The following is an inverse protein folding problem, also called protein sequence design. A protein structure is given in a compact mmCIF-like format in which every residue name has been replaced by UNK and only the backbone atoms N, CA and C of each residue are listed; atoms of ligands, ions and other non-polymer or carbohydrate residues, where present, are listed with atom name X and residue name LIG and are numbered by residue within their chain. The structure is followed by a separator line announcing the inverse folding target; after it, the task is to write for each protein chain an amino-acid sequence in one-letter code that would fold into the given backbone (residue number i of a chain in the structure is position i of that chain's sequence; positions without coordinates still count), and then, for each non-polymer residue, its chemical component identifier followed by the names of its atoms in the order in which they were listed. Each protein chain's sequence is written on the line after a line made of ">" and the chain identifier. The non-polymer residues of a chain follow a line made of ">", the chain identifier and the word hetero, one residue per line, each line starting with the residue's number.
data_IF_897772753640
#
_entry.id   IF_897772753640
#
_cell.length_a   1.000
_cell.length_b   1.000
_cell.length_c   1.000
_cell.angle_alpha   90.00
_cell.angle_beta   90.00
_cell.angle_gamma   90.00
#
_symmetry.space_group_name_H-M   'P 1'
#
loop_
_entity.id
_entity.type
_entity.pdbx_description
1 polymer ?
#
# COMPACT_ATOMS: atom_id res chain seq x y z
N UNK A 1 39.01 -35.13 -46.79
CA UNK A 1 40.40 -34.89 -46.69
C UNK A 1 40.53 -33.55 -45.62
N UNK A 2 40.96 -33.73 -44.48
CA UNK A 2 41.47 -34.64 -43.46
C UNK A 2 41.54 -34.60 -41.94
N UNK A 3 41.49 -35.40 -41.34
CA UNK A 3 41.00 -35.39 -39.66
C UNK A 3 42.10 -34.90 -39.03
N UNK A 4 41.85 -34.74 -37.88
CA UNK A 4 42.74 -33.77 -36.79
C UNK A 4 41.75 -34.41 -35.12
N UNK A 5 42.03 -35.40 -34.95
CA UNK A 5 41.65 -35.92 -33.31
C UNK A 5 42.24 -35.68 -32.58
N UNK A 6 42.40 -34.41 -31.41
CA UNK A 6 42.96 -34.38 -30.58
C UNK A 6 42.61 -35.08 -29.32
N UNK A 7 43.31 -35.53 -28.31
CA UNK A 7 43.11 -36.61 -27.61
C UNK A 7 42.98 -35.71 -26.25
N UNK A 8 41.53 -36.30 -24.96
CA UNK A 8 41.47 -35.86 -23.77
C UNK A 8 42.83 -36.32 -23.12
N UNK A 9 43.02 -35.14 -22.04
CA UNK A 9 44.15 -35.79 -21.25
C UNK A 9 43.48 -35.66 -19.62
N UNK A 10 43.55 -36.43 -18.98
CA UNK A 10 43.17 -37.25 -17.64
C UNK A 10 43.19 -35.78 -16.78
N UNK A 11 42.25 -35.77 -15.88
CA UNK A 11 42.20 -34.77 -14.85
C UNK A 11 41.92 -35.34 -13.49
N UNK A 12 42.45 -35.50 -12.54
CA UNK A 12 43.26 -36.64 -11.45
C UNK A 12 41.76 -36.43 -10.53
N UNK A 13 41.31 -37.34 -9.99
CA UNK A 13 40.52 -37.08 -8.98
C UNK A 13 40.34 -36.64 -7.43
N UNK A 14 40.20 -35.87 -6.45
CA UNK A 14 40.71 -35.25 -5.86
C UNK A 14 40.51 -36.47 -4.36
N UNK A 15 41.33 -37.08 -3.62
CA UNK A 15 41.69 -38.06 -2.61
C UNK A 15 40.54 -37.49 -1.51
N UNK A 16 39.83 -38.54 -1.07
CA UNK A 16 38.65 -38.57 0.04
C UNK A 16 39.53 -38.39 1.26
N UNK A 17 38.87 -37.20 2.00
CA UNK A 17 39.83 -36.90 3.38
C UNK A 17 38.49 -37.41 4.46
N UNK A 18 38.78 -38.05 5.41
CA UNK A 18 37.89 -38.79 6.16
C UNK A 18 37.75 -37.60 7.35
N UNK A 19 36.14 -37.53 8.09
CA UNK A 19 35.81 -36.78 8.88
C UNK A 19 36.65 -36.90 9.87
N UNK A 20 37.27 -35.68 10.82
CA UNK A 20 37.60 -35.83 12.00
C UNK A 20 36.01 -35.32 12.45
N UNK A 21 35.68 -36.16 13.72
CA UNK A 21 34.51 -35.95 14.68
C UNK A 21 34.84 -34.33 15.62
N UNK A 22 34.61 -33.38 15.30
CA UNK A 22 34.13 -32.11 15.72
C UNK A 22 32.93 -31.77 17.01
N UNK A 23 33.13 -32.36 18.25
CA UNK A 23 32.21 -32.59 19.21
C UNK A 23 31.80 -31.18 19.42
N UNK A 24 32.02 -29.90 19.23
CA UNK A 24 32.12 -28.83 19.00
C UNK A 24 30.64 -27.56 18.21
N UNK A 25 30.09 -28.64 17.07
CA UNK A 25 29.20 -28.55 16.32
C UNK A 25 27.80 -29.13 17.31
N UNK A 26 27.70 -29.56 18.53
CA UNK A 26 26.59 -30.11 19.23
C UNK A 26 25.89 -29.22 20.35
N UNK A 27 26.80 -28.48 20.55
CA UNK A 27 26.39 -27.35 21.82
C UNK A 27 26.21 -25.99 21.23
N UNK A 28 26.63 -25.49 20.17
CA UNK A 28 25.49 -24.01 19.50
C UNK A 28 24.35 -24.89 19.06
N UNK A 29 24.04 -25.69 18.17
CA UNK A 29 22.50 -26.17 18.35
C UNK A 29 21.79 -25.95 19.64
N UNK A 30 22.09 -26.81 20.59
CA UNK A 30 21.88 -26.99 21.78
C UNK A 30 20.77 -25.11 22.54
N UNK A 31 22.41 -23.96 22.36
CA UNK A 31 21.71 -22.82 22.62
C UNK A 31 20.79 -22.10 21.85
N UNK A 32 20.38 -22.76 20.56
CA UNK A 32 19.22 -22.06 19.82
C UNK A 32 18.14 -22.26 19.90
N UNK A 33 17.31 -23.28 20.73
CA UNK A 33 16.40 -23.57 21.22
C UNK A 33 15.60 -23.02 22.57
N UNK A 34 15.79 -21.65 22.77
CA UNK A 34 14.52 -21.23 23.45
C UNK A 34 15.26 -20.05 24.05
N UNK A 35 14.91 -18.72 22.95
CA UNK A 35 14.32 -17.56 22.72
C UNK A 35 13.07 -17.83 22.47
N UNK A 36 12.05 -17.53 22.68
CA UNK A 36 10.56 -17.33 22.22
C UNK A 36 10.78 -15.86 22.18
N UNK A 37 11.45 -15.40 20.93
CA UNK A 37 11.52 -14.27 20.49
C UNK A 37 10.29 -13.17 21.00
N UNK A 38 10.20 -12.48 22.01
CA UNK A 38 9.29 -11.89 22.37
C UNK A 38 8.34 -11.06 21.31
N UNK A 39 7.58 -11.28 20.70
CA UNK A 39 6.92 -10.57 19.93
C UNK A 39 5.87 -9.63 20.45
N UNK A 40 6.16 -8.33 19.76
CA UNK A 40 5.73 -7.05 20.26
C UNK A 40 4.27 -6.78 19.61
N UNK A 41 2.86 -6.34 20.19
CA UNK A 41 2.41 -6.27 19.70
C UNK A 41 2.25 -4.73 18.73
N UNK A 42 1.57 -4.99 17.79
CA UNK A 42 1.87 -3.55 16.69
C UNK A 42 0.72 -2.74 16.85
N UNK A 43 0.29 -1.57 16.90
CA UNK A 43 -0.76 -0.62 17.06
C UNK A 43 -0.97 0.94 16.09
N UNK A 44 -1.72 1.13 15.53
CA UNK A 44 -1.70 2.06 14.54
C UNK A 44 -1.84 3.37 15.70
N UNK A 45 -1.79 4.15 15.63
CA UNK A 45 -1.74 5.42 16.28
C UNK A 45 -1.74 6.67 15.68
N UNK A 46 -1.52 7.01 14.32
CA UNK A 46 -1.75 8.08 13.57
C UNK A 46 -2.11 7.77 12.37
N UNK A 47 -2.74 9.40 11.53
CA UNK A 47 -3.34 8.60 9.98
C UNK A 47 -2.75 10.20 9.48
N UNK A 48 -1.78 10.17 8.11
CA UNK A 48 -1.52 11.27 7.69
C UNK A 48 -2.42 11.26 6.09
N UNK A 49 -3.17 12.17 5.43
CA UNK A 49 -3.25 12.05 4.29
C UNK A 49 -3.35 13.03 3.42
N UNK A 50 -2.79 12.65 1.58
CA UNK A 50 -2.82 13.62 1.33
C UNK A 50 -3.77 12.89 -0.33
N UNK A 51 -4.93 13.21 -0.50
CA UNK A 51 -5.92 12.73 -1.12
C UNK A 51 -6.75 13.53 -2.12
N UNK A 52 -7.19 13.22 -2.97
CA UNK A 52 -8.59 14.32 -3.67
C UNK A 52 -9.55 14.30 -3.04
N UNK A 53 -9.23 16.00 -2.73
CA UNK A 53 -10.70 16.67 -1.89
C UNK A 53 -10.28 16.57 -0.15
N UNK A 54 -9.10 15.63 -0.24
CA UNK A 54 -9.02 15.49 1.55
C UNK A 54 -7.53 15.92 1.96
N UNK A 55 -7.10 16.55 2.92
CA UNK A 55 -6.04 16.65 3.17
C UNK A 55 -5.83 16.47 5.12
N UNK A 56 -6.84 16.10 5.50
CA UNK A 56 -6.80 15.67 7.22
C UNK A 56 -7.78 14.24 7.28
N UNK A 57 -7.12 13.66 8.39
CA UNK A 57 -8.23 12.62 8.93
C UNK A 57 -9.42 12.56 9.12
N UNK A 58 -9.63 13.49 9.21
CA UNK A 58 -11.75 13.69 9.93
C UNK A 58 -11.80 14.12 8.52
N UNK A 59 -11.29 15.21 7.86
CA UNK A 59 -12.23 14.89 6.00
C UNK A 59 -12.22 13.61 5.11
N UNK A 60 -10.73 12.99 5.50
CA UNK A 60 -11.09 11.58 5.16
C UNK A 60 -11.94 10.50 5.36
N UNK A 61 -12.35 10.42 7.04
CA UNK A 61 -12.93 9.61 7.58
C UNK A 61 -14.75 10.48 6.86
N UNK A 62 -14.97 11.45 7.38
CA UNK A 62 -16.05 12.06 6.73
C UNK A 62 -16.37 11.75 4.87
N UNK A 63 -15.67 11.77 4.29
CA UNK A 63 -15.49 11.02 2.57
C UNK A 63 -15.90 9.82 2.70
N UNK A 64 -15.37 9.11 3.00
CA UNK A 64 -15.27 7.43 3.25
C UNK A 64 -16.66 7.46 3.82
N UNK A 65 -17.28 7.65 5.18
CA UNK A 65 -18.29 7.56 5.70
C UNK A 65 -19.62 7.77 4.75
N UNK A 66 -19.17 9.54 3.83
CA UNK A 66 -20.75 9.83 3.18
C UNK A 66 -20.77 9.28 2.07
N UNK A 67 -19.64 8.77 1.27
CA UNK A 67 -19.67 7.69 0.19
C UNK A 67 -19.78 9.03 -1.28
N UNK A 68 -18.77 9.89 -0.58
CA UNK A 68 -18.92 10.98 -1.98
C UNK A 68 -17.63 11.12 -2.98
N UNK A 69 -17.96 10.82 -4.43
CA UNK A 69 -17.02 10.44 -5.16
C UNK A 69 -16.47 11.92 -5.49
N UNK A 70 -14.90 11.81 -5.09
CA UNK A 70 -14.11 12.91 -5.29
C UNK A 70 -12.99 13.04 -7.30
N UNK A 71 -13.97 12.64 -7.89
CA UNK A 71 -13.31 11.96 -8.97
C UNK A 71 -13.99 13.36 -10.13
N UNK A 72 -13.32 13.79 -10.82
CA UNK A 72 -13.66 15.15 -11.69
C UNK A 72 -13.52 14.64 -12.76
N UNK A 73 -14.48 14.88 -13.88
CA UNK A 73 -14.19 15.24 -15.43
C UNK A 73 -12.94 15.91 -15.91
N UNK A 74 -12.35 15.49 -16.05
CA UNK A 74 -11.30 16.41 -16.58
C UNK A 74 -10.26 15.89 -18.01
N UNK A 75 -9.84 16.49 -19.23
CA UNK A 75 -8.68 16.19 -19.98
C UNK A 75 -7.86 15.19 -20.22
N UNK A 76 -7.98 14.04 -20.71
CA UNK A 76 -6.68 13.24 -20.29
C UNK A 76 -5.76 13.69 -20.48
N UNK A 77 -4.48 13.36 -19.87
CA UNK A 77 -3.35 13.98 -20.30
C UNK A 77 -2.25 13.62 -21.65
N UNK A 78 -2.72 12.04 -22.39
CA UNK A 78 -2.28 11.88 -23.47
C UNK A 78 -2.94 12.13 -24.90
N UNK A 79 -4.29 12.12 -24.62
CA UNK A 79 -5.26 12.59 -25.88
C UNK A 79 -6.10 13.53 -25.83
N UNK A 80 -6.34 14.31 -24.65
CA UNK A 80 -7.28 15.37 -24.43
C UNK A 80 -8.76 14.99 -24.54
N UNK A 81 -9.12 13.80 -24.37
CA UNK A 81 -10.76 13.28 -23.59
C UNK A 81 -10.98 13.13 -22.60
N UNK A 82 -11.89 13.50 -22.05
CA UNK A 82 -12.46 13.99 -21.02
C UNK A 82 -12.63 12.17 -20.54
N UNK A 83 -12.04 12.28 -19.74
CA UNK A 83 -12.17 11.18 -18.22
C UNK A 83 -12.32 11.59 -16.98
N UNK A 84 -12.64 10.37 -15.96
CA UNK A 84 -12.80 10.99 -14.83
C UNK A 84 -11.35 10.43 -13.74
N UNK A 85 -10.99 11.27 -13.15
CA UNK A 85 -9.61 11.42 -12.47
C UNK A 85 -9.74 12.06 -11.03
N UNK A 86 -8.94 11.19 -9.95
CA UNK A 86 -8.92 11.54 -9.19
C UNK A 86 -7.78 12.33 -8.43
N UNK A 87 -7.66 14.31 -9.20
CA UNK A 87 -6.84 14.94 -8.69
C UNK A 87 -6.91 15.27 -7.12
N UNK A 88 -5.53 15.55 -6.56
CA UNK A 88 -5.44 16.60 -5.65
C UNK A 88 -5.09 17.94 -6.29
N UNK A 89 -6.36 18.61 -6.21
CA UNK A 89 -6.50 20.04 -6.17
C UNK A 89 -5.68 20.79 -5.33
N UNK A 90 -5.06 21.90 -5.71
CA UNK A 90 -4.85 23.18 -4.58
C UNK A 90 -3.79 22.58 -4.24
N UNK A 91 -2.77 21.87 -3.87
CA UNK A 91 -1.52 21.59 -3.11
C UNK A 91 -0.94 22.57 -2.85
N UNK A 92 -0.71 22.76 -1.76
CA UNK A 92 0.37 23.84 -0.86
C UNK A 92 1.36 23.42 -0.24
N UNK A 93 2.07 23.15 -0.65
CA UNK A 93 3.17 22.27 0.50
C UNK A 93 3.88 23.04 1.53
N UNK A 94 3.52 24.43 1.80
CA UNK A 94 4.21 24.94 3.08
C UNK A 94 3.23 24.97 4.14
N UNK A 95 1.71 24.88 4.00
CA UNK A 95 1.30 24.58 4.83
C UNK A 95 1.71 23.16 6.46
N UNK A 96 2.07 22.40 5.19
CA UNK A 96 2.44 20.67 6.21
C UNK A 96 3.90 21.15 6.70
N UNK A 97 4.98 22.18 6.13
CA UNK A 97 6.44 22.21 6.29
C UNK A 97 6.60 23.02 7.46
N UNK A 98 6.03 23.30 8.02
CA UNK A 98 5.72 24.26 9.45
C UNK A 98 7.24 23.93 10.24
N UNK A 99 8.02 24.90 10.57
CA UNK A 99 9.69 24.41 10.95
C UNK A 99 10.39 24.00 10.49
N UNK A 100 10.03 23.40 8.92
CA UNK A 100 11.24 22.88 8.23
C UNK A 100 11.68 23.90 6.69
N UNK A 101 12.78 24.13 7.00
CA UNK A 101 13.70 25.12 6.25
C UNK A 101 13.03 24.78 4.45
N UNK A 102 12.54 26.09 3.81
CA UNK A 102 12.04 25.84 2.30
C UNK A 102 12.75 25.55 1.36
N UNK A 103 14.11 25.52 1.42
CA UNK A 103 15.37 24.89 0.86
C UNK A 103 15.25 23.48 1.02
N UNK A 104 14.79 22.50 1.66
CA UNK A 104 14.67 21.32 1.78
C UNK A 104 13.72 20.46 1.19
N UNK A 105 12.20 21.43 0.82
CA UNK A 105 11.44 20.64 0.54
C UNK A 105 10.81 21.30 -0.76
N UNK A 106 11.43 22.72 -1.40
CA UNK A 106 10.69 23.44 -2.59
C UNK A 106 11.23 22.73 -4.01
N UNK A 107 12.37 21.99 -3.87
CA UNK A 107 12.95 21.20 -4.90
C UNK A 107 12.26 19.74 -5.00
N UNK A 108 11.75 19.10 -4.23
CA UNK A 108 11.07 17.91 -4.30
C UNK A 108 9.83 17.92 -5.10
N UNK A 109 9.94 17.11 -5.91
CA UNK A 109 8.69 17.25 -7.00
C UNK A 109 7.47 16.87 -6.39
N UNK A 110 6.27 16.68 -6.97
CA UNK A 110 4.90 16.24 -6.44
C UNK A 110 4.81 15.58 -6.02
N UNK A 111 5.19 14.17 -5.99
CA UNK A 111 5.16 13.22 -5.80
C UNK A 111 5.48 12.78 -3.87
N UNK A 112 7.07 13.65 -3.91
CA UNK A 112 7.77 13.26 -3.21
C UNK A 112 7.35 14.53 -2.19
N UNK A 113 6.79 15.60 -2.13
CA UNK A 113 5.94 16.56 -1.80
C UNK A 113 4.61 15.99 -0.94
N UNK A 114 3.49 15.18 -1.40
CA UNK A 114 2.84 14.57 -0.99
C UNK A 114 3.46 13.60 0.18
N UNK A 115 4.29 12.64 -0.09
CA UNK A 115 4.93 11.82 0.63
C UNK A 115 5.17 12.76 2.05
N UNK A 116 6.08 13.60 1.75
CA UNK A 116 6.25 14.36 3.21
C UNK A 116 5.69 15.51 3.94
N UNK A 117 3.89 15.69 3.20
CA UNK A 117 3.17 16.11 3.97
C UNK A 117 2.55 15.27 4.45
N UNK A 118 1.84 14.12 3.89
CA UNK A 118 1.00 13.22 4.61
C UNK A 118 1.51 12.05 5.72
N UNK A 119 3.28 12.36 5.57
CA UNK A 119 4.15 11.84 6.67
C UNK A 119 3.80 12.93 7.76
N UNK A 120 3.77 14.10 7.92
CA UNK A 120 4.21 15.18 8.42
C UNK A 120 2.64 15.23 9.12
N UNK A 121 1.69 15.13 8.62
CA UNK A 121 0.23 14.85 9.28
C UNK A 121 0.04 13.82 10.03
N UNK A 122 0.32 12.65 9.44
CA UNK A 122 0.61 11.18 10.32
C UNK A 122 1.12 11.17 11.74
N UNK A 123 2.40 12.00 11.70
CA UNK A 123 3.14 12.41 13.10
C UNK A 123 2.14 12.99 13.89
N UNK A 124 1.48 14.41 13.50
CA UNK A 124 0.72 14.98 14.43
C UNK A 124 -0.29 14.48 14.37
N UNK A 125 -0.97 13.59 14.01
CA UNK A 125 -2.15 12.51 14.47
C UNK A 125 -1.79 11.78 15.60
N UNK A 126 -0.54 11.28 15.29
CA UNK A 126 -0.19 10.23 16.17
C UNK A 126 0.42 11.31 17.37
N UNK A 127 0.71 12.52 17.81
CA UNK A 127 1.35 13.26 18.52
C UNK A 127 2.56 13.08 18.78
N UNK A 128 3.35 12.93 18.14
CA UNK A 128 4.32 12.40 18.04
C UNK A 128 5.64 13.77 17.78
N UNK A 129 6.33 14.80 18.91
CA UNK A 129 7.35 15.48 18.61
C UNK A 129 8.11 15.05 17.70
N UNK A 130 8.49 16.47 17.29
CA UNK A 130 9.61 16.41 15.90
C UNK A 130 11.12 15.53 16.48
N UNK A 131 11.16 16.06 17.46
CA UNK A 131 12.43 15.49 18.44
C UNK A 131 12.75 14.11 18.56
N UNK A 132 11.71 13.92 19.08
CA UNK A 132 11.07 11.98 19.14
C UNK A 132 11.23 11.63 18.09
N UNK A 133 11.28 11.74 16.53
CA UNK A 133 11.47 11.14 15.35
C UNK A 133 13.51 11.02 15.31
N UNK A 134 13.81 11.87 15.68
CA UNK A 134 15.96 11.53 15.36
C UNK A 134 16.19 10.39 16.35
N UNK A 135 16.06 9.21 15.88
CA UNK A 135 16.24 8.12 16.74
C UNK A 135 16.69 6.82 15.88
N UNK A 136 17.06 6.03 16.05
CA UNK A 136 17.69 4.50 15.72
C UNK A 136 16.36 4.11 16.12
N UNK A 137 15.52 3.94 17.00
CA UNK A 137 14.31 3.12 17.20
C UNK A 137 13.19 3.71 15.87
N UNK A 138 13.25 4.39 15.05
CA UNK A 138 12.50 4.75 14.51
C UNK A 138 12.66 4.88 12.97
N UNK A 139 11.83 3.91 12.10
CA UNK A 139 11.69 3.36 10.70
C UNK A 139 10.95 3.99 9.79
N UNK A 140 11.28 4.10 8.65
CA UNK A 140 10.48 4.56 7.63
C UNK A 140 9.92 3.75 5.96
N UNK A 141 9.22 3.14 5.90
CA UNK A 141 8.33 2.26 5.26
C UNK A 141 8.17 3.01 4.02
N UNK A 142 8.55 2.69 2.97
CA UNK A 142 7.85 3.46 1.70
C UNK A 142 7.43 2.32 0.69
N UNK A 143 6.01 2.96 -0.19
CA UNK A 143 5.54 2.05 -0.67
C UNK A 143 5.09 2.72 -1.94
N UNK A 144 5.89 2.54 -2.95
CA UNK A 144 5.56 3.29 -4.43
C UNK A 144 5.36 2.39 -5.82
N UNK A 145 4.66 2.94 -6.75
CA UNK A 145 4.03 1.74 -7.87
C UNK A 145 5.36 2.39 -9.16
N UNK A 146 5.04 3.87 -8.79
CA UNK A 146 5.77 4.67 -10.12
C UNK A 146 7.16 5.56 -9.53
N UNK A 147 6.85 5.46 -8.59
CA UNK A 147 8.27 6.90 -7.74
C UNK A 147 8.05 8.21 -8.62
N UNK A 148 9.82 8.09 -8.81
CA UNK A 148 9.86 9.08 -9.67
C UNK A 148 9.77 9.34 -11.06
N UNK A 149 8.61 8.64 -11.74
CA UNK A 149 8.47 8.34 -12.80
C UNK A 149 7.61 9.67 -13.97
N UNK A 150 6.84 10.53 -13.06
CA UNK A 150 6.53 11.41 -13.67
C UNK A 150 7.69 12.71 -14.26
N UNK A 151 8.57 12.65 -12.58
CA UNK A 151 9.58 13.78 -12.61
C UNK A 151 11.25 13.65 -13.95
N UNK A 152 11.12 12.00 -14.23
CA UNK A 152 11.74 11.75 -15.35
C UNK A 152 11.38 12.30 -16.72
N UNK A 153 10.02 11.69 -16.56
CA UNK A 153 9.36 12.43 -17.75
C UNK A 153 9.02 13.82 -18.27
N UNK A 154 8.55 14.55 -16.84
CA UNK A 154 9.18 15.87 -17.24
C UNK A 154 10.73 16.34 -17.61
N UNK A 155 11.91 15.93 -16.80
CA UNK A 155 13.17 16.22 -17.34
C UNK A 155 13.40 15.65 -18.53
N UNK A 156 13.04 14.68 -19.17
CA UNK A 156 13.40 14.09 -20.64
C UNK A 156 12.96 15.01 -21.51
N UNK A 157 11.08 15.52 -21.08
CA UNK A 157 10.15 16.32 -21.93
C UNK A 157 11.53 17.72 -21.94
N UNK A 158 11.63 18.32 -21.34
CA UNK A 158 12.55 19.39 -20.90
C UNK A 158 13.61 19.35 -21.55
N UNK A 159 14.48 18.48 -21.57
CA UNK A 159 15.87 18.07 -22.46
C UNK A 159 15.62 18.12 -23.85
N UNK A 160 14.10 17.64 -24.70
CA UNK A 160 13.89 17.37 -25.57
C UNK A 160 13.89 18.87 -26.24
N UNK A 161 12.89 19.59 -25.47
CA UNK A 161 12.79 20.91 -25.83
C UNK A 161 13.56 22.21 -25.79
N UNK A 162 14.52 22.07 -24.58
CA UNK A 162 15.65 22.94 -24.72
C UNK A 162 17.09 21.98 -24.42
N UNK A 163 17.81 21.55 -25.47
CA UNK A 163 19.09 20.16 -26.08
C UNK A 163 19.90 20.59 -25.08
N UNK A 164 20.09 22.52 -25.13
CA UNK A 164 21.26 23.32 -24.20
C UNK A 164 21.04 22.73 -22.72
N UNK A 165 19.76 22.42 -21.96
CA UNK A 165 19.97 22.47 -20.56
C UNK A 165 20.56 21.37 -20.16
N UNK A 166 20.79 21.19 -18.76
CA UNK A 166 22.21 20.77 -17.57
C UNK A 166 21.44 20.17 -16.72
N UNK A 167 21.46 18.95 -16.13
CA UNK A 167 21.20 18.65 -15.04
C UNK A 167 21.98 18.24 -13.94
N UNK A 168 21.90 18.90 -12.69
CA UNK A 168 22.40 19.42 -11.58
C UNK A 168 22.97 17.78 -10.89
N UNK A 169 23.29 17.12 -9.93
CA UNK A 169 23.71 16.23 -9.34
C UNK A 169 22.07 16.32 -8.18
N UNK A 170 21.63 17.59 -7.94
CA UNK A 170 20.20 17.22 -7.01
C UNK A 170 19.10 17.10 -7.76
N UNK A 171 19.28 17.21 -9.45
CA UNK A 171 18.33 16.56 -10.19
C UNK A 171 18.82 14.78 -10.27
N UNK A 172 19.71 14.51 -10.43
CA UNK A 172 20.07 13.10 -10.22
C UNK A 172 20.08 12.56 -9.04
N UNK A 173 19.86 12.80 -8.31
CA UNK A 173 19.30 12.67 -6.61
C UNK A 173 17.92 12.49 -6.20
N UNK A 174 17.34 13.61 -6.85
CA UNK A 174 15.37 13.58 -6.50
C UNK A 174 14.78 12.17 -7.75
N UNK A 175 15.77 12.15 -8.58
CA UNK A 175 15.33 11.18 -9.90
C UNK A 175 15.43 9.32 -8.98
N UNK A 176 16.28 9.83 -8.37
CA UNK A 176 16.38 8.14 -8.17
C UNK A 176 14.96 7.33 -6.98
N UNK A 177 14.71 6.06 -7.70
CA UNK A 177 13.55 5.37 -6.70
C UNK A 177 14.24 5.76 -4.90
N UNK A 178 13.68 6.06 -4.57
CA UNK A 178 13.49 5.87 -2.62
C UNK A 178 13.94 7.15 -2.13
N UNK A 179 14.28 8.37 -3.22
CA UNK A 179 14.53 9.41 -2.33
C UNK A 179 13.97 9.93 -1.52
N UNK A 180 12.35 9.78 -1.46
CA UNK A 180 11.49 10.54 -0.73
C UNK A 180 11.70 10.08 0.60
N UNK A 181 12.18 8.73 0.88
CA UNK A 181 12.46 8.11 2.16
C UNK A 181 13.91 8.67 2.67
N UNK A 182 14.83 9.10 1.75
CA UNK A 182 15.95 10.03 1.93
C UNK A 182 16.13 10.87 2.32
N UNK A 183 14.91 11.76 1.98
CA UNK A 183 14.92 13.27 1.79
C UNK A 183 13.86 13.36 3.38
N UNK A 184 13.11 12.90 3.42
CA UNK A 184 12.52 12.77 4.81
C UNK A 184 12.97 12.19 6.21
N UNK A 185 14.19 11.45 6.06
CA UNK A 185 15.03 10.98 6.76
C UNK A 185 16.06 12.04 7.25
N UNK A 186 16.73 12.77 6.42
CA UNK A 186 17.26 13.72 6.66
C UNK A 186 16.92 15.19 7.09
N UNK A 187 15.46 15.14 6.74
CA UNK A 187 14.65 16.41 7.41
C UNK A 187 14.40 16.45 8.78
N UNK A 188 13.88 15.18 9.24
CA UNK A 188 13.34 14.54 10.19
C UNK A 188 14.51 14.06 11.13
N UNK A 189 15.43 13.96 11.02
CA UNK A 189 16.72 13.30 11.55
C UNK A 189 16.59 11.93 12.08
N UNK A 190 15.77 11.17 10.95
CA UNK A 190 15.82 9.47 11.30
C UNK A 190 16.89 8.80 11.21
N UNK A 191 16.81 7.71 11.72
CA UNK A 191 18.78 7.21 11.78
C UNK A 191 18.41 5.91 11.62
N UNK A 192 17.25 5.40 12.04
CA UNK A 192 16.91 3.65 11.75
C UNK A 192 16.28 3.25 10.50
N UNK A 193 15.93 2.22 10.56
CA UNK A 193 15.83 1.65 8.60
C UNK A 193 15.48 2.23 7.97
N UNK A 194 15.18 2.03 6.69
CA UNK A 194 14.87 3.07 5.89
C UNK A 194 14.28 2.95 4.41
N UNK A 195 13.01 1.87 3.58
CA UNK A 195 12.81 1.34 2.64
C UNK A 195 12.25 1.71 1.84
N UNK A 196 12.49 1.35 0.74
CA UNK A 196 11.43 2.07 -0.36
C UNK A 196 10.92 0.37 -0.90
N UNK A 197 10.21 0.14 -1.29
CA UNK A 197 9.23 -0.88 -1.70
C UNK A 197 8.45 -0.69 -3.25
N UNK A 198 8.57 -1.89 -3.99
CA UNK A 198 7.92 -1.42 -5.33
C UNK A 198 6.95 -3.01 -5.70
N UNK A 199 5.67 -2.66 -5.36
CA UNK A 199 5.11 -3.88 -5.69
C UNK A 199 3.65 -3.59 -6.12
N UNK A 200 3.59 -2.86 -7.40
CA UNK A 200 2.76 -1.88 -7.88
C UNK A 200 2.02 -1.58 -7.13
N UNK A 201 0.10 -1.81 -7.45
CA UNK A 201 -0.38 -0.98 -6.66
C UNK A 201 -1.02 -1.98 -5.08
N UNK A 202 0.23 -3.12 -4.86
CA UNK A 202 0.50 -3.36 -3.39
C UNK A 202 1.08 -2.81 -2.39
N UNK A 203 2.19 -1.59 -3.14
CA UNK A 203 3.47 -1.33 -2.64
C UNK A 203 2.86 -0.75 -0.89
N UNK A 204 2.18 -0.13 -0.78
CA UNK A 204 1.76 0.49 0.48
C UNK A 204 1.85 -0.32 1.34
N UNK A 205 0.43 -1.41 1.07
CA UNK A 205 0.13 -2.36 1.85
C UNK A 205 1.72 -3.13 2.56
N UNK A 206 2.92 -3.54 0.87
CA UNK A 206 3.56 -4.22 1.63
C UNK A 206 4.63 -3.25 2.08
N UNK A 207 4.97 -1.90 2.28
CA UNK A 207 5.64 -1.22 3.17
C UNK A 207 5.37 -1.38 4.37
N UNK A 208 3.98 -0.82 4.92
CA UNK A 208 3.26 -1.19 6.13
C UNK A 208 3.26 -2.87 7.04
N UNK A 209 2.97 -3.75 5.93
CA UNK A 209 3.53 -5.22 6.46
C UNK A 209 4.74 -5.23 6.86
N UNK A 210 6.23 -4.78 5.85
CA UNK A 210 7.04 -4.37 6.30
C UNK A 210 7.67 -4.01 7.82
N UNK A 211 6.86 -2.56 7.98
CA UNK A 211 7.08 -1.97 9.18
C UNK A 211 6.61 -2.77 10.35
N UNK A 212 5.57 -3.45 10.56
CA UNK A 212 5.03 -4.38 11.03
C UNK A 212 5.75 -5.63 12.03
N UNK A 213 6.99 -6.22 10.28
CA UNK A 213 7.51 -6.73 10.91
C UNK A 213 8.45 -6.48 12.12
N UNK A 214 9.42 -5.27 11.55
CA UNK A 214 9.92 -4.68 12.33
C UNK A 214 9.88 -4.39 13.94
N UNK A 215 8.95 -3.83 13.92
CA UNK A 215 8.05 -3.51 15.10
C UNK A 215 7.91 -4.66 15.86
N UNK A 216 7.08 -5.87 15.30
CA UNK A 216 7.41 -7.27 16.07
C UNK A 216 8.14 -7.76 16.54
N UNK A 217 9.10 -7.77 15.80
CA UNK A 217 10.33 -8.28 16.43
C UNK A 217 11.31 -7.09 17.46
N UNK A 218 11.01 -6.20 17.64
CA UNK A 218 11.49 -5.23 18.66
C UNK A 218 12.59 -4.61 18.18
N UNK A 219 12.92 -4.44 16.44
CA UNK A 219 14.29 -3.80 15.78
C UNK A 219 14.10 -2.16 16.17
N UNK A 220 12.74 -1.81 16.11
CA UNK A 220 12.23 -0.54 16.43
C UNK A 220 11.08 -0.40 17.13
N UNK A 221 10.99 0.67 17.26
CA UNK A 221 9.50 1.20 18.26
C UNK A 221 8.38 1.67 17.60
N UNK A 222 8.98 2.86 17.05
CA UNK A 222 7.43 3.52 15.63
C UNK A 222 8.54 3.21 14.42
N UNK A 223 7.63 3.16 13.76
CA UNK A 223 7.37 3.10 12.09
C UNK A 223 6.76 3.95 11.32
N UNK A 224 6.98 4.85 10.40
CA UNK A 224 5.88 5.52 9.61
C UNK A 224 6.10 4.75 8.13
N UNK A 225 4.70 4.52 7.94
CA UNK A 225 4.68 3.69 6.75
C UNK A 225 3.44 4.45 6.18
N UNK A 226 4.44 4.52 4.55
CA UNK A 226 3.31 5.21 3.73
C UNK A 226 3.30 4.52 2.14
N UNK A 227 2.16 5.06 1.78
CA UNK A 227 2.18 4.52 -0.12
C UNK A 227 1.75 5.93 -0.69
N UNK A 228 2.22 6.07 -1.68
CA UNK A 228 1.96 7.24 -2.42
C UNK A 228 2.49 7.01 -3.97
N UNK A 229 1.75 7.98 -4.83
CA UNK A 229 2.15 8.08 -6.06
C UNK A 229 1.49 9.40 -6.89
N UNK A 230 2.17 9.94 -7.58
CA UNK A 230 1.59 11.33 -8.07
C UNK A 230 1.98 11.04 -9.95
N UNK A 231 1.46 10.22 -10.74
CA UNK A 231 1.92 9.75 -11.66
C UNK A 231 1.25 9.84 -13.14
N UNK A 232 -0.11 11.16 -12.59
CA UNK A 232 -0.70 11.35 -14.12
C UNK A 232 -0.35 11.93 -14.87
N UNK A 233 0.61 11.24 -15.62
CA UNK A 233 1.38 11.91 -17.36
C UNK A 233 0.68 11.07 -18.00
N UNK A 234 0.89 11.78 -19.50
CA UNK A 234 0.58 10.84 -20.77
C UNK A 234 0.93 9.95 -21.00
N UNK A 235 2.21 9.29 -20.99
CA UNK A 235 2.41 7.80 -21.12
C UNK A 235 1.80 7.11 -20.05
N UNK A 236 1.70 7.21 -18.85
CA UNK A 236 0.72 6.23 -18.55
C UNK A 236 -0.62 6.12 -18.81
N UNK A 237 -1.56 7.20 -18.97
CA UNK A 237 -2.97 6.80 -19.62
C UNK A 237 -2.61 6.33 -20.68
N UNK A 238 -1.97 6.73 -21.67
CA UNK A 238 -1.84 6.52 -23.09
C UNK A 238 -2.00 4.24 -22.57
N UNK A 239 -0.78 3.80 -22.00
CA UNK A 239 -0.24 2.65 -21.33
C UNK A 239 -2.18 1.63 -21.18
N UNK A 240 -2.39 2.14 -20.02
CA UNK A 240 -3.68 1.58 -19.86
C UNK A 240 -4.85 2.07 -20.14
N UNK A 241 -4.96 2.73 -21.11
CA UNK A 241 -6.29 3.11 -22.19
C UNK A 241 -5.88 1.79 -23.57
N UNK A 242 -4.50 1.67 -23.68
CA UNK A 242 -4.48 0.91 -24.82
C UNK A 242 -4.87 -0.30 -24.39
N UNK A 243 -4.44 -0.81 -22.46
CA UNK A 243 -5.30 -2.17 -22.01
C UNK A 243 -6.34 -2.30 -22.02
N UNK A 244 -7.28 -1.22 -22.21
CA UNK A 244 -8.50 -0.99 -21.81
C UNK A 244 -8.87 -1.03 -19.60
N UNK A 245 -7.79 -0.71 -19.63
CA UNK A 245 -7.97 -0.64 -18.05
C UNK A 245 -8.61 0.53 -17.45
N UNK A 246 -8.62 1.96 -18.14
CA UNK A 246 -9.05 3.15 -17.68
C UNK A 246 -10.54 3.00 -17.95
N UNK A 247 -11.62 3.50 -17.28
CA UNK A 247 -13.15 3.91 -17.79
C UNK A 247 -13.10 4.55 -18.83
N UNK A 248 -13.86 4.95 -19.29
CA UNK A 248 -14.12 6.02 -20.83
C UNK A 248 -15.84 6.63 -20.15
N UNK A 249 -15.89 6.52 -19.25
CA UNK A 249 -17.09 7.42 -18.56
C UNK A 249 -16.46 8.71 -18.90
N UNK A 250 -17.28 9.03 -19.11
CA UNK A 250 -17.05 11.19 -19.48
C UNK A 250 -18.08 11.72 -18.73
N UNK A 251 -19.35 11.35 -19.22
CA UNK A 251 -20.79 11.89 -18.57
C UNK A 251 -21.15 12.11 -17.26
N UNK A 252 -20.37 11.38 -16.08
CA UNK A 252 -20.51 11.62 -14.70
C UNK A 252 -19.27 10.69 -13.48
N UNK A 253 -18.28 11.66 -13.31
CA UNK A 253 -17.20 10.72 -12.36
C UNK A 253 -17.75 10.10 -11.45
N UNK A 254 -18.65 10.50 -10.59
CA UNK A 254 -19.61 9.53 -9.53
C UNK A 254 -20.03 7.79 -10.21
N UNK A 255 -20.07 7.94 -12.02
CA UNK A 255 -19.90 6.79 -12.39
C UNK A 255 -18.90 6.00 -13.21
N UNK A 256 -18.18 6.62 -13.08
CA UNK A 256 -16.25 6.06 -13.68
C UNK A 256 -16.24 4.95 -13.28
N UNK A 257 -16.36 4.34 -12.03
CA UNK A 257 -15.90 2.99 -11.37
C UNK A 257 -17.07 2.66 -10.61
N UNK A 258 -16.99 1.01 -11.06
CA UNK A 258 -18.47 0.69 -10.99
C UNK A 258 -18.07 -1.10 -10.10
N UNK A 259 -17.18 -1.56 -9.44
CA UNK A 259 -16.43 -2.71 -9.05
C UNK A 259 -17.81 -3.54 -8.90
N UNK A 260 -17.52 -4.92 -9.04
CA UNK A 260 -18.35 -5.88 -8.70
C UNK A 260 -19.40 -5.86 -9.23
N UNK A 261 -19.91 -5.28 -9.75
CA UNK A 261 -21.42 -5.01 -10.95
C UNK A 261 -21.13 -5.03 -11.96
N UNK A 262 -20.51 -3.31 -12.05
CA UNK A 262 -20.16 -3.23 -14.03
C UNK A 262 -18.38 -3.39 -14.26
N UNK A 263 -17.95 -3.64 -14.95
CA UNK A 263 -16.31 -3.99 -15.98
C UNK A 263 -16.98 -2.56 -16.67
N UNK A 264 -16.39 -1.61 -15.37
CA UNK A 264 -15.98 -0.29 -16.25
C UNK A 264 -14.67 0.42 -16.33
N UNK A 265 -13.71 -0.49 -15.76
CA UNK A 265 -12.27 -0.27 -15.44
C UNK A 265 -12.54 0.97 -14.64
N UNK A 266 -11.11 1.30 -14.29
CA UNK A 266 -10.61 2.44 -13.37
C UNK A 266 -10.48 3.66 -13.91
N UNK A 267 -10.69 4.83 -13.10
CA UNK A 267 -10.51 5.65 -13.27
C UNK A 267 -8.97 6.31 -12.76
N UNK A 268 -7.75 6.91 -12.79
CA UNK A 268 -6.54 6.94 -12.13
C UNK A 268 -7.01 7.84 -11.22
N UNK A 269 -6.31 8.10 -9.81
CA UNK A 269 -5.90 8.80 -8.93
C UNK A 269 -4.77 9.42 -8.26
N UNK A 270 -4.34 9.86 -7.58
CA UNK A 270 -3.29 10.25 -7.36
C UNK A 270 -2.90 10.51 -5.38
N UNK A 271 -1.96 10.62 -4.83
CA UNK A 271 -2.01 10.84 -3.15
C UNK A 271 -0.64 10.30 -2.35
N UNK A 272 -0.85 10.53 -1.43
CA UNK A 272 -0.13 9.61 -0.02
C UNK A 272 -0.91 9.38 1.00
N UNK A 273 -0.86 8.41 1.23
CA UNK A 273 -1.22 8.20 2.56
C UNK A 273 -0.12 7.65 3.79
N UNK A 274 0.18 7.99 5.23
CA UNK A 274 1.02 7.62 6.36
C UNK A 274 0.22 6.96 7.12
N UNK A 275 0.74 5.63 7.58
CA UNK A 275 0.33 5.50 8.92
C UNK A 275 1.63 5.79 9.98
N UNK A 276 0.95 5.64 11.20
CA UNK A 276 2.18 4.95 12.71
C UNK A 276 2.07 4.26 12.82
N UNK A 277 2.86 3.78 12.69
CA UNK A 277 2.72 2.34 13.51
C UNK A 277 3.58 2.15 15.24
N UNK A 278 3.28 1.73 15.79
CA UNK A 278 4.18 1.74 17.26
C UNK A 278 3.91 0.41 17.99
N UNK A 279 4.81 -0.32 18.80
CA UNK A 279 4.68 -1.18 19.35
C UNK A 279 3.63 -0.79 20.70
N UNK A 280 3.00 -1.95 20.93
CA UNK A 280 1.73 -1.27 22.12
C UNK A 280 2.67 -0.84 23.19
N UNK A 281 3.96 -1.20 23.82
CA UNK A 281 4.38 -0.73 24.89
C UNK A 281 5.11 0.71 25.06
N UNK A 282 5.41 1.13 23.61
CA UNK A 282 5.83 2.70 23.18
C UNK A 282 3.87 3.33 22.80
N UNK A 283 3.57 2.87 22.57
CA UNK A 283 2.46 3.90 22.48
C UNK A 283 1.44 4.10 24.31
N UNK A 284 1.09 3.07 24.95
CA UNK A 284 0.80 2.55 26.25
C UNK A 284 1.71 4.11 26.85
N UNK A 285 2.78 3.87 26.97
CA UNK A 285 4.10 4.56 27.84
C UNK A 285 4.08 6.15 27.43
N UNK A 286 3.23 6.85 26.24
CA UNK A 286 3.31 7.80 25.83
C UNK A 286 1.43 8.54 26.01
N UNK A 287 0.69 7.34 26.56
CA UNK A 287 -0.67 7.65 26.15
C UNK A 287 -1.08 7.92 24.89
N UNK A 288 -0.96 7.11 23.63
CA UNK A 288 -1.30 7.15 22.31
C UNK A 288 -3.05 7.01 22.13
N UNK A 289 -3.48 7.60 21.34
CA UNK A 289 -4.79 7.38 20.72
C UNK A 289 -4.54 5.93 19.84
N UNK A 290 -4.84 5.00 20.24
CA UNK A 290 -5.09 3.75 19.13
C UNK A 290 -6.27 3.35 18.48
N UNK A 291 -6.08 3.24 17.11
CA UNK A 291 -7.01 3.57 16.19
C UNK A 291 -7.32 1.91 15.94
N UNK A 292 -6.12 0.91 15.71
CA UNK A 292 -6.49 -0.32 15.53
C UNK A 292 -5.08 -0.84 15.90
N UNK A 293 -4.94 -2.61 15.93
CA UNK A 293 -3.92 -3.72 16.17
C UNK A 293 -3.76 -4.20 14.73
N UNK A 294 -2.83 -4.36 14.17
CA UNK A 294 -2.38 -4.72 13.38
C UNK A 294 -2.07 -6.30 13.78
N UNK A 295 -3.00 -7.08 13.78
CA UNK A 295 -3.47 -8.88 13.42
C UNK A 295 -2.24 -9.53 12.82
N UNK A 296 -2.06 -9.05 11.68
CA UNK A 296 -1.15 -10.02 11.42
C UNK A 296 -1.18 -9.44 9.20
N UNK A 297 -0.35 -10.04 9.15
CA UNK A 297 0.50 -9.33 7.47
C UNK A 297 0.93 -10.94 7.08
N UNK A 298 0.87 -11.05 5.48
CA UNK A 298 1.35 -11.55 4.61
C UNK A 298 1.27 -11.47 3.55
N UNK A 299 2.43 -11.67 2.47
CA UNK A 299 2.72 -11.04 1.15
C UNK A 299 3.38 -12.27 0.11
N UNK A 300 3.19 -12.15 -0.46
CA UNK A 300 3.72 -13.36 -1.91
C UNK A 300 3.14 -13.18 -2.80
N UNK A 301 3.48 -13.91 -4.34
CA UNK A 301 3.55 -13.55 -5.30
C UNK A 301 2.59 -15.29 -5.66
N UNK A 302 1.94 -14.80 -6.74
CA UNK A 302 1.14 -15.92 -7.87
C UNK A 302 1.66 -17.18 -7.82
N UNK A 303 2.96 -16.76 -8.68
CA UNK A 303 3.94 -17.93 -9.11
C UNK A 303 3.36 -18.13 -10.59
N UNK A 304 2.02 -17.88 -11.27
CA UNK A 304 1.47 -18.46 -12.58
C UNK A 304 1.97 -17.73 -13.62
N UNK A 305 1.72 -16.50 -13.59
CA UNK A 305 1.81 -15.26 -14.94
C UNK A 305 2.39 -14.24 -14.46
N UNK A 306 3.27 -13.56 -15.48
CA UNK A 306 3.60 -12.16 -15.10
C UNK A 306 2.56 -11.32 -14.79
N UNK A 307 1.41 -11.20 -15.62
CA UNK A 307 0.50 -10.28 -15.75
C UNK A 307 -0.81 -10.38 -15.35
N UNK A 308 -1.07 -11.63 -15.35
CA UNK A 308 -2.54 -12.18 -14.82
C UNK A 308 -3.10 -12.10 -13.24
N UNK A 309 -3.68 -12.04 -13.22
CA UNK A 309 -4.28 -12.39 -11.29
C UNK A 309 -4.90 -13.48 -11.41
N UNK A 310 -5.04 -13.91 -10.08
CA UNK A 310 -5.42 -15.94 -10.25
C UNK A 310 -7.03 -15.10 -9.72
N UNK A 311 -7.35 -15.33 -11.02
CA UNK A 311 -8.85 -14.90 -11.10
C UNK A 311 -9.64 -16.47 -9.90
N UNK A 312 -8.80 -17.42 -9.18
CA UNK A 312 -9.56 -18.58 -8.92
C UNK A 312 -9.77 -18.22 -7.63
N UNK A 313 -8.56 -16.78 -7.28
CA UNK A 313 -8.68 -16.45 -5.63
C UNK A 313 -8.16 -17.18 -5.01
N UNK A 314 -7.87 -18.59 -5.28
CA UNK A 314 -6.87 -19.55 -4.64
C UNK A 314 -5.78 -18.80 -3.47
N UNK A 315 -4.93 -18.28 -4.15
CA UNK A 315 -3.59 -17.43 -3.36
C UNK A 315 -3.85 -16.13 -2.46
N UNK A 316 -4.60 -15.44 -2.95
CA UNK A 316 -5.44 -14.58 -1.90
C UNK A 316 -6.15 -15.12 -0.47
N UNK A 317 -6.96 -16.19 -0.87
CA UNK A 317 -7.73 -16.99 0.21
C UNK A 317 -6.34 -17.37 1.00
N UNK A 318 -5.44 -18.06 0.58
CA UNK A 318 -4.74 -18.44 1.31
C UNK A 318 -3.77 -17.57 2.37
N UNK A 319 -3.12 -16.42 1.60
CA UNK A 319 -2.54 -15.29 2.40
C UNK A 319 -4.08 -14.75 3.62
N UNK A 320 -5.39 -14.61 3.67
CA UNK A 320 -6.71 -14.60 4.16
C UNK A 320 -6.02 -15.01 5.33
N UNK A 321 -6.53 -16.43 4.61
CA UNK A 321 -6.00 -17.79 6.33
C UNK A 321 -4.78 -17.20 7.08
N UNK A 322 -3.97 -17.18 6.60
CA UNK A 322 -2.41 -17.29 7.38
C UNK A 322 -2.43 -15.96 8.44
N UNK A 323 -3.21 -14.59 7.49
CA UNK A 323 -3.21 -13.71 8.83
C UNK A 323 -4.06 -13.26 9.57
N UNK A 324 -5.39 -14.44 8.91
CA UNK A 324 -6.40 -14.28 10.47
C UNK A 324 -5.66 -15.58 11.71
N UNK A 325 -4.67 -16.89 11.30
CA UNK A 325 -4.14 -17.88 11.54
C UNK A 325 -2.94 -17.13 12.78
N UNK A 326 -2.47 -15.60 12.19
CA UNK A 326 -1.33 -15.12 12.58
C UNK A 326 -1.55 -14.07 13.90
N UNK A 327 -3.15 -13.45 13.27
CA UNK A 327 -3.57 -12.87 14.32
C UNK A 327 -4.43 -13.18 15.19
N UNK A 328 -4.26 -14.88 15.49
CA UNK A 328 -5.46 -15.92 16.27
C UNK A 328 -6.82 -15.03 16.02
N UNK A 329 -7.51 -15.22 15.38
CA UNK A 329 -8.61 -14.50 14.50
C UNK A 329 -9.02 -15.79 13.73
N UNK A 330 -10.57 -15.68 13.85
CA UNK A 330 -11.35 -16.62 13.03
C UNK A 330 -12.00 -15.89 11.66
N UNK A 331 -12.58 -16.42 11.20
CA UNK A 331 -13.30 -15.98 9.94
C UNK A 331 -14.67 -15.76 10.91
N UNK A 332 -15.07 -15.68 11.74
CA UNK A 332 -15.94 -15.04 12.33
C UNK A 332 -15.39 -13.96 13.00
N UNK A 333 -14.72 -13.44 13.38
CA UNK A 333 -14.26 -11.99 13.78
C UNK A 333 -13.98 -11.20 12.31
N UNK A 334 -14.30 -11.65 11.09
CA UNK A 334 -14.11 -10.42 9.95
C UNK A 334 -15.61 -9.90 10.39
N UNK A 335 -15.31 -8.44 9.86
CA UNK A 335 -16.27 -7.86 10.02
C UNK A 335 -16.84 -7.12 8.79
N UNK A 336 -15.44 -7.21 7.97
CA UNK A 336 -15.42 -6.67 6.64
C UNK A 336 -14.37 -7.08 5.76
N UNK A 337 -14.10 -7.04 4.60
CA UNK A 337 -13.00 -7.44 3.63
C UNK A 337 -12.78 -5.69 3.01
N UNK A 338 -11.70 -5.40 2.96
CA UNK A 338 -11.65 -3.97 1.79
C UNK A 338 -10.57 -4.54 0.65
N UNK A 339 -11.83 -5.17 -0.67
CA UNK A 339 -10.82 -5.53 -1.62
C UNK A 339 -10.05 -4.52 -2.65
N UNK A 340 -9.44 -5.34 -3.32
CA UNK A 340 -8.66 -4.69 -4.59
C UNK A 340 -9.83 -3.30 -5.45
N UNK A 341 -10.71 -4.36 -5.55
CA UNK A 341 -11.98 -3.59 -6.35
C UNK A 341 -11.86 -2.71 -7.01
N UNK A 342 -11.27 -2.82 -8.10
CA UNK A 342 -10.55 -2.45 -9.45
C UNK A 342 -11.68 -2.10 -10.59
N UNK A 343 -12.73 -2.65 -10.75
CA UNK A 343 -13.31 -2.95 -11.34
C UNK A 343 -13.17 -3.18 -13.38
N UNK A 344 -12.37 -4.59 -12.75
CA UNK A 344 -11.95 -4.59 -13.86
C UNK A 344 -12.00 -6.19 -13.92
N UNK A 345 -12.86 -7.16 -14.68
CA UNK A 345 -13.62 -8.24 -14.86
C UNK A 345 -12.83 -9.48 -13.66
N UNK A 346 -11.55 -9.95 -14.30
CA UNK A 346 -10.65 -10.46 -13.52
C UNK A 346 -10.21 -10.13 -12.72
N UNK A 347 -9.93 -9.23 -11.99
CA UNK A 347 -9.78 -8.62 -10.62
C UNK A 347 -11.21 -8.76 -9.73
N UNK A 348 -11.95 -8.39 -9.95
CA UNK A 348 -13.37 -8.72 -9.65
C UNK A 348 -13.73 -10.08 -9.30
N UNK A 349 -14.10 -10.71 -9.81
CA UNK A 349 -14.10 -12.15 -10.26
C UNK A 349 -12.78 -13.29 -9.08
N UNK A 350 -11.54 -12.49 -9.31
CA UNK A 350 -10.58 -12.81 -8.21
C UNK A 350 -11.39 -12.67 -6.67
N UNK A 351 -11.57 -11.47 -6.61
CA UNK A 351 -12.30 -11.02 -4.91
C UNK A 351 -13.51 -12.17 -5.12
N UNK A 352 -14.66 -12.06 -5.78
CA UNK A 352 -15.66 -13.15 -5.77
C UNK A 352 -15.26 -14.51 -5.42
N UNK A 353 -14.06 -14.73 -5.87
CA UNK A 353 -13.98 -16.73 -5.50
C UNK A 353 -13.30 -16.42 -4.04
N UNK A 354 -12.11 -15.65 -3.93
CA UNK A 354 -11.85 -15.68 -2.45
C UNK A 354 -12.82 -15.69 -1.50
N UNK A 355 -13.35 -15.09 -1.50
CA UNK A 355 -14.16 -14.44 -0.51
C UNK A 355 -15.21 -16.03 -0.23
N UNK A 356 -16.10 -16.49 -1.48
CA UNK A 356 -16.08 -17.60 -0.80
C UNK A 356 -15.70 -18.85 -0.99
N UNK A 357 -13.94 -18.64 -0.47
CA UNK A 357 -13.00 -19.74 -0.18
C UNK A 357 -13.34 -19.63 1.42
N UNK A 358 -12.84 -18.13 1.51
CA UNK A 358 -12.89 -17.80 3.12
C UNK A 358 -14.11 -17.67 3.91
N UNK A 359 -15.25 -17.38 3.26
CA UNK A 359 -16.07 -17.02 4.31
C UNK A 359 -17.68 -18.17 3.83
N UNK A 360 -17.48 -19.02 2.58
CA UNK A 360 -18.27 -20.02 2.33
C UNK A 360 -19.78 -19.00 2.34
N UNK A 361 -20.88 -19.38 3.09
CA UNK A 361 -21.93 -18.88 3.26
C UNK A 361 -22.20 -17.62 4.17
N UNK A 362 -21.18 -17.04 4.31
CA UNK A 362 -21.02 -15.40 5.46
C UNK A 362 -20.53 -14.42 4.56
N UNK A 363 -20.30 -14.59 2.76
CA UNK A 363 -20.53 -13.64 2.35
C UNK A 363 -21.49 -12.98 1.94
N UNK A 364 -22.58 -12.91 2.96
CA UNK A 364 -24.20 -12.28 2.98
C UNK A 364 -23.85 -11.23 4.08
N UNK A 365 -22.80 -11.71 4.88
CA UNK A 365 -22.22 -11.13 5.80
C UNK A 365 -21.13 -10.29 6.14
N UNK A 366 -20.58 -10.79 5.79
CA UNK A 366 -19.01 -10.24 5.39
C UNK A 366 -19.10 -9.07 3.89
N UNK A 367 -19.26 -7.75 4.09
CA UNK A 367 -19.04 -7.16 2.84
C UNK A 367 -17.47 -7.24 2.44
N UNK A 368 -17.74 -7.63 1.04
CA UNK A 368 -16.35 -6.73 0.36
C UNK A 368 -16.49 -5.43 -0.26
N UNK A 369 -15.44 -4.38 -0.04
CA UNK A 369 -15.62 -2.72 0.07
C UNK A 369 -14.85 -2.45 -1.08
N UNK A 370 -15.05 -1.63 -2.02
CA UNK A 370 -13.97 -0.75 -2.35
C UNK A 370 -13.97 0.82 -2.43
N UNK A 371 -12.68 1.08 -1.93
CA UNK A 371 -12.16 2.69 -1.50
C UNK A 371 -12.61 3.08 -3.30
N UNK A 372 -11.76 2.78 -4.37
CA UNK A 372 -11.79 3.16 -5.85
C UNK A 372 -12.77 4.08 -6.66
N UNK A 373 -14.24 4.23 -5.99
CA UNK A 373 -15.05 4.80 -6.83
C UNK A 373 -14.83 6.38 -6.29
N UNK A 374 -14.45 6.15 -4.91
CA UNK A 374 -14.41 7.53 -3.77
C UNK A 374 -12.54 8.52 -4.57
N UNK A 375 -12.12 7.41 -4.92
CA UNK A 375 -10.71 8.08 -4.78
C UNK A 375 -9.88 8.12 -6.05
N UNK A 376 -10.60 6.90 -7.28
CA UNK A 376 -10.09 6.73 -8.10
C UNK A 376 -9.01 5.76 -8.02
N UNK A 377 -7.96 5.34 -9.04
CA UNK A 377 -6.77 4.10 -8.35
C UNK A 377 -5.92 4.85 -8.40
N UNK A 378 -5.21 5.31 -6.86
CA UNK A 378 -4.46 5.86 -6.29
C UNK A 378 -3.22 5.30 -6.48
N UNK A 379 -2.69 3.70 -7.09
CA UNK A 379 -1.21 3.22 -7.50
C UNK A 379 -0.81 3.24 -6.12
N UNK A 380 0.44 3.16 -6.15
CA UNK A 380 0.99 2.46 -5.09
C UNK A 380 0.48 3.20 -3.05
N UNK A 381 -0.32 4.38 -3.01
CA UNK A 381 -1.40 4.79 -1.87
C UNK A 381 -2.25 3.82 -2.11
N UNK A 382 -2.76 3.29 -2.72
CA UNK A 382 -3.86 2.90 -2.70
C UNK A 382 -4.29 1.21 -1.82
N UNK A 383 -3.58 0.53 -1.49
CA UNK A 383 -3.24 -0.45 -0.40
C UNK A 383 -3.35 -0.12 1.08
N UNK A 384 -2.28 1.34 1.29
CA UNK A 384 -2.02 1.89 2.41
C UNK A 384 -3.31 3.07 2.73
N UNK A 385 -3.78 3.58 1.91
CA UNK A 385 -5.42 4.09 2.06
C UNK A 385 -6.58 3.02 2.42
N UNK A 386 -6.63 1.81 2.09
CA UNK A 386 -7.39 0.67 2.26
C UNK A 386 -7.21 0.38 4.21
N UNK A 387 -5.84 0.05 4.11
CA UNK A 387 -5.12 -0.15 5.75
C UNK A 387 -6.08 1.31 6.59
N UNK A 388 -5.86 2.41 6.23
CA UNK A 388 -6.22 3.79 6.99
C UNK A 388 -7.66 3.94 6.93
N UNK A 389 -8.64 3.11 6.25
CA UNK A 389 -9.89 3.29 6.12
C UNK A 389 -10.37 2.17 6.87
N UNK A 390 -9.63 0.70 7.20
CA UNK A 390 -9.88 -0.58 7.98
C UNK A 390 -10.13 0.18 9.51
N UNK A 391 -8.83 0.63 9.98
CA UNK A 391 -8.45 1.50 11.19
C UNK A 391 -9.40 2.39 11.63
N UNK A 392 -9.53 3.16 10.92
CA UNK A 392 -10.90 4.59 10.96
C UNK A 392 -12.38 3.36 11.07
N UNK A 393 -12.76 2.41 10.48
CA UNK A 393 -13.95 1.36 10.10
C UNK A 393 -14.26 1.08 11.54
N UNK A 394 -12.88 0.34 12.28
CA UNK A 394 -13.41 -0.58 13.52
C UNK A 394 -13.02 0.39 14.56
N UNK A 395 -12.46 1.86 14.60
CA UNK A 395 -12.13 2.70 15.57
C UNK A 395 -13.55 3.54 15.69
N UNK A 396 -14.35 4.02 14.62
CA UNK A 396 -15.90 4.48 14.65
C UNK A 396 -16.64 3.75 14.24
N UNK A 397 -16.89 1.97 14.57
CA UNK A 397 -18.07 1.24 14.72
C UNK A 397 -18.60 1.26 13.62
N UNK A 398 -18.17 1.42 12.51
CA UNK A 398 -19.30 2.00 11.05
C UNK A 398 -17.74 1.31 10.18
N UNK A 399 -19.45 0.61 9.39
CA UNK A 399 -18.81 0.25 7.43
C UNK A 399 -19.19 0.87 6.59
N UNK A 400 -17.84 1.53 6.36
CA UNK A 400 -18.31 2.47 4.96
C UNK A 400 -18.64 1.86 3.17
N UNK A 401 -19.40 2.41 3.00
CA UNK A 401 -19.94 2.21 1.42
C UNK A 401 -19.40 1.95 0.47
N UNK A 402 -19.58 0.47 -0.52
CA UNK A 402 -18.59 0.88 -1.75
C UNK A 402 -20.24 1.51 -2.48
N UNK A 403 -19.62 2.95 -3.29
CA UNK A 403 -20.67 3.52 -4.12
C UNK A 403 -20.44 3.37 -5.40
N UNK A 404 -21.46 3.84 -6.43
CA UNK A 404 -21.30 3.63 -7.71
C UNK A 404 -22.16 2.10 -7.90
N UNK A 405 -23.05 1.22 -7.00
CA UNK A 405 -22.95 -0.02 -7.17
C UNK A 405 -24.57 0.17 -7.55
N UNK A 406 -24.79 0.12 -8.69
CA UNK A 406 -26.21 -0.80 -9.39
C UNK A 406 -26.71 -2.21 -8.61
N UNK A 407 -27.57 -1.96 -7.47
CA UNK A 407 -28.52 -3.09 -6.72
C UNK A 407 -28.91 -4.43 -7.83
N UNK A 408 -29.07 -3.90 -8.69
CA UNK A 408 -30.22 -4.84 -9.46
C UNK A 408 -29.05 -5.44 -10.52
N UNK A 409 -27.85 -5.44 -10.68
CA UNK A 409 -26.43 -6.07 -10.73
C UNK A 409 -25.38 -6.42 -10.28
N UNK A 410 -25.79 -6.49 -8.46
CA UNK A 410 -25.08 -7.47 -8.27
C UNK A 410 -25.05 -8.89 -8.12
N UNK A 411 -24.07 -9.53 -8.00
CA UNK A 411 -23.88 -10.59 -7.82
C UNK A 411 -24.13 -11.42 -6.44
N UNK A 412 -25.43 -12.32 -6.92
CA UNK A 412 -26.11 -12.79 -5.54
C UNK A 412 -25.16 -13.85 -4.82
N UNK A 413 -25.66 -13.20 -3.71
CA UNK A 413 -24.73 -13.97 -2.18
C UNK A 413 -23.70 -13.20 -2.40
N UNK A 414 -23.37 -12.50 -2.31
CA UNK A 414 -22.23 -11.25 -1.92
C UNK A 414 -22.98 -10.03 -1.37
N UNK A 415 -21.89 -9.31 -0.04
CA UNK A 415 -22.40 -8.26 0.05
C UNK A 415 -21.24 -7.32 -0.06
N UNK A 416 -21.90 -5.85 -0.86
CA UNK A 416 -20.76 -4.90 -1.49
C UNK A 416 -21.09 -3.39 -0.34
N UNK A 417 -21.78 -3.62 0.45
CA UNK A 417 -22.04 -2.73 1.32
C UNK A 417 -22.82 -1.53 0.48
N UNK A 418 -23.79 -2.23 -0.39
CA UNK A 418 -23.87 -0.67 -1.51
C UNK A 418 -24.51 0.58 -1.04
N UNK A 419 -23.57 1.39 -2.04
CA UNK A 419 -24.36 3.21 -1.72
C UNK A 419 -24.43 3.61 -0.49
N UNK A 420 -24.80 3.07 0.65
CA UNK A 420 -25.15 3.36 2.10
C UNK A 420 -24.39 2.74 3.20
N UNK A 421 -23.34 3.17 3.66
CA UNK A 421 -22.60 2.85 5.05
C UNK A 421 -23.38 2.66 6.03
N UNK A 422 -22.90 1.35 6.85
CA UNK A 422 -23.84 1.54 8.53
C UNK A 422 -23.04 1.52 9.77
N UNK A 423 -23.88 1.75 10.81
CA UNK A 423 -22.74 1.70 12.26
C UNK A 423 -22.97 0.58 12.24
N UNK A 424 -22.07 -0.29 12.61
CA UNK A 424 -21.68 -1.51 13.02
C UNK A 424 -20.35 -1.74 13.61
N UNK A 425 -20.22 -2.12 14.66
CA UNK A 425 -18.52 -2.76 15.50
C UNK A 425 -18.37 -3.56 15.00
N UNK A 426 -17.29 -3.59 14.87
CA UNK A 426 -16.29 -4.90 14.11
C UNK A 426 -15.27 -5.50 14.84
N UNK A 427 -15.59 -6.71 15.22
CA UNK A 427 -14.11 -6.92 16.13
C UNK A 427 -12.35 -7.02 15.17
N UNK A 428 -12.87 -7.09 13.61
CA UNK A 428 -11.68 -6.93 13.24
C UNK A 428 -11.90 -6.67 11.24
N UNK A 429 -11.04 -6.71 10.45
CA UNK A 429 -11.01 -6.34 8.77
C UNK A 429 -10.08 -6.91 8.37
N UNK A 430 -10.42 -7.11 7.44
CA UNK A 430 -8.90 -7.94 6.04
C UNK A 430 -8.81 -6.69 5.05
N UNK A 431 -7.94 -6.56 4.87
CA UNK A 431 -7.22 -5.62 3.70
C UNK A 431 -6.66 -6.53 3.10
N UNK A 432 -6.62 -6.63 1.23
CA UNK A 432 -6.47 -7.30 0.44
C UNK A 432 -5.72 -6.34 -0.84
N UNK A 433 -4.62 -6.21 -1.56
CA UNK A 433 -4.31 -5.73 -2.03
C UNK A 433 -3.86 -6.72 -3.29
N UNK A 434 -3.91 -6.57 -5.06
CA UNK A 434 -3.05 -6.76 -5.78
C UNK A 434 -1.99 -6.39 -6.59
N UNK A 435 -1.24 -6.41 -6.81
CA UNK A 435 -0.14 -5.96 -8.07
C UNK A 435 0.17 -6.15 -9.21
N UNK A 436 0.34 -5.94 -10.03
CA UNK A 436 0.47 -6.27 -11.71
C UNK A 436 1.98 -7.09 -11.47
N UNK A 437 2.26 -8.22 -11.91
CA UNK A 437 3.35 -8.72 -11.69
C UNK A 437 3.57 -10.53 -10.38
N UNK A 438 1.95 -10.84 -10.09
CA UNK A 438 1.59 -11.65 -9.63
C UNK A 438 1.18 -10.82 -7.79
N UNK A 439 1.61 -9.87 -7.56
CA UNK A 439 1.64 -9.39 -6.20
C UNK A 439 0.28 -9.35 -5.29
N UNK A 440 0.48 -10.07 -4.16
CA UNK A 440 -0.75 -10.41 -3.42
C UNK A 440 -0.08 -10.05 -2.31
N UNK A 441 -0.97 -8.71 -1.35
CA UNK A 441 -0.84 -8.85 -0.22
C UNK A 441 -2.22 -9.11 1.19
N UNK A 442 -1.93 -9.26 2.23
CA UNK A 442 -2.98 -9.81 2.91
C UNK A 442 -2.86 -8.77 4.05
N UNK A 443 -3.65 -7.78 4.85
CA UNK A 443 -3.43 -7.40 6.57
C UNK A 443 -4.49 -8.26 7.59
N UNK A 444 -4.08 -8.42 8.38
CA UNK A 444 -5.94 -7.98 9.73
C UNK A 444 -5.40 -7.41 10.43
N UNK A 445 -6.60 -6.53 10.59
CA UNK A 445 -6.41 -5.48 11.40
C UNK A 445 -7.60 -5.79 12.91
N UNK A 446 -7.69 -5.60 13.76
CA UNK A 446 -8.61 -5.59 15.18
C UNK A 446 -8.54 -4.79 15.52
N UNK A 447 -9.88 -4.74 16.35
CA UNK A 447 -10.21 -4.06 17.73
C UNK A 447 -9.07 -3.97 18.44
N UNK A 448 -8.55 -2.83 19.16
CA UNK A 448 -7.36 -2.78 20.36
C UNK A 448 -8.63 -2.77 21.33
N UNK A 449 -8.05 -3.65 22.47
CA UNK A 449 -8.62 -3.86 23.77
C UNK A 449 -8.12 -2.67 24.26
N UNK A 450 -9.04 -2.40 25.63
CA UNK A 450 -8.90 -0.84 26.21
C UNK A 450 -7.64 -1.23 27.32
#
# INVERSE_FOLDING_TARGET
>A
MSDKRARASDVDAPRAVSPQSNDSGTRIRAAARSAVAIQHEVVITGIGVILPGCDTREQFWQQLRDGESQLTIEPDPADQIDCAIGRVQSFDGAKYFEGIEARNYVRCHREQQFYLASLMQARRDAGIEMGALASDKVGLFDGTSRGSFAFWYEQIKAKIEQPSLRFTSRDLHLGMPGQAVGVAAAILGIRGPTYTFNGTCASGAIALGHAYRELRAGNIEVALGTGHDAALIPPLFQMYRDANLISREASAASRAVRPYTDHSANAFGEGAVTLVLETREHADARGASILATVAGYRYGNGGDHPTDVDFTGGRPAELITHVLEEGEMSAYDVGFVLGHGNAVQVSDLSELNYMKRVFGRRTRDVPLISTKPIYGHTLGASSALNVAAAALMIKNEYVIPTINVDETRVVHGFNHQANRGVARASEGGVVIAYGMGGQNVALALRRSDR
#
